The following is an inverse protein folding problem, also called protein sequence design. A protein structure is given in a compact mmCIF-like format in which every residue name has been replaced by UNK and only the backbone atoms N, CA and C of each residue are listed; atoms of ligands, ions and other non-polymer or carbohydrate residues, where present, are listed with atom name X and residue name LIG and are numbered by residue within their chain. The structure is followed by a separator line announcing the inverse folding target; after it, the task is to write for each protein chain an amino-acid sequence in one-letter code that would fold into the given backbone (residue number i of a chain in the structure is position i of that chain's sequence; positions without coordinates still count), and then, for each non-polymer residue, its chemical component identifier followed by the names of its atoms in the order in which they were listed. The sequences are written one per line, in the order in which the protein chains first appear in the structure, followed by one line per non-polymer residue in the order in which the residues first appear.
data_IF_297391582515
#
_entry.id   IF_297391582515
#
_cell.length_a   1.000
_cell.length_b   1.000
_cell.length_c   1.000
_cell.angle_alpha   90.00
_cell.angle_beta   90.00
_cell.angle_gamma   90.00
#
_symmetry.space_group_name_H-M   'P 1'
#
loop_
_entity.id
_entity.type
_entity.pdbx_description
1 polymer ?
#
# COMPACT_ATOMS: atom_id res chain seq x y z
N UNK A 1 -24.64 1.50 -21.50
CA UNK A 1 -24.60 0.44 -21.95
C UNK A 1 -23.11 1.11 -21.83
N UNK A 2 -22.19 0.78 -20.51
CA UNK A 2 -21.70 1.74 -20.03
C UNK A 2 -20.42 0.10 -19.75
N UNK A 3 -19.81 -0.34 -20.33
CA UNK A 3 -18.83 -1.59 -19.80
C UNK A 3 -17.48 -0.55 -19.46
N UNK A 4 -17.47 -0.58 -17.84
CA UNK A 4 -16.09 0.53 -17.69
C UNK A 4 -15.07 -0.67 -16.66
N UNK A 5 -14.14 -1.44 -18.10
CA UNK A 5 -13.34 -2.45 -17.70
C UNK A 5 -13.08 -2.47 -16.47
N UNK A 6 -12.96 -3.67 -15.91
CA UNK A 6 -11.66 -4.27 -14.31
C UNK A 6 -10.36 -3.81 -15.04
N UNK A 7 -10.66 -2.98 -14.18
CA UNK A 7 -8.29 -2.52 -13.87
C UNK A 7 -8.58 -3.47 -13.04
N UNK A 8 -7.63 -4.38 -13.93
CA UNK A 8 -6.94 -5.34 -13.09
C UNK A 8 -5.40 -4.71 -12.90
N UNK A 9 -5.83 -3.98 -11.41
CA UNK A 9 -4.57 -3.44 -10.79
C UNK A 9 -3.88 -4.46 -10.19
N UNK A 10 -3.15 -4.87 -10.97
CA UNK A 10 -1.72 -5.75 -10.77
C UNK A 10 -1.19 -4.83 -9.60
N UNK A 11 -1.52 -6.00 -8.32
CA UNK A 11 -0.98 -5.79 -6.92
C UNK A 11 0.52 -5.82 -7.33
N UNK A 12 1.60 -4.84 -7.84
CA UNK A 12 2.98 -4.76 -7.58
C UNK A 12 3.33 -5.13 -6.66
N UNK A 13 4.29 -6.51 -6.28
CA UNK A 13 4.97 -6.44 -5.25
C UNK A 13 6.21 -5.69 -5.35
N UNK A 14 6.33 -4.63 -4.89
CA UNK A 14 7.84 -3.81 -5.11
C UNK A 14 8.99 -4.81 -4.07
N UNK A 15 9.59 -4.87 -4.12
CA UNK A 15 10.83 -5.04 -2.94
C UNK A 15 11.98 -4.51 -2.33
N UNK A 16 11.11 -3.53 -1.65
CA UNK A 16 11.96 -2.80 -0.22
C UNK A 16 13.39 -3.14 -0.08
N UNK A 17 14.27 -2.37 0.37
CA UNK A 17 15.62 -2.91 1.00
C UNK A 17 15.50 -1.91 1.95
N UNK A 18 15.55 -1.60 3.23
CA UNK A 18 15.53 -0.67 3.87
C UNK A 18 17.23 -0.65 4.37
N UNK A 19 17.92 0.48 4.37
CA UNK A 19 18.97 0.51 5.27
C UNK A 19 19.06 0.26 6.69
N UNK A 20 20.02 -0.42 7.42
CA UNK A 20 19.21 -0.23 9.09
C UNK A 20 20.05 1.08 9.53
N UNK A 21 20.42 2.11 8.73
CA UNK A 21 21.09 3.77 9.33
C UNK A 21 19.58 4.37 9.15
N UNK A 22 18.41 4.19 8.31
CA UNK A 22 17.38 4.69 7.91
C UNK A 22 16.15 3.74 9.53
N UNK A 23 15.54 5.06 9.49
CA UNK A 23 14.42 4.75 10.72
C UNK A 23 13.43 5.54 9.88
N UNK A 24 11.65 4.36 10.02
CA UNK A 24 10.68 4.93 9.61
C UNK A 24 10.26 6.19 9.95
N UNK A 25 10.38 7.21 11.12
CA UNK A 25 10.71 8.79 11.90
C UNK A 25 11.19 9.60 10.22
N UNK A 26 12.41 9.09 9.55
CA UNK A 26 13.43 9.86 9.04
C UNK A 26 12.51 10.45 7.56
N UNK A 27 11.23 9.56 7.06
CA UNK A 27 10.50 10.08 6.15
C UNK A 27 9.52 11.25 6.65
N UNK A 28 9.68 11.82 7.53
CA UNK A 28 8.74 12.64 8.16
C UNK A 28 7.86 12.89 7.95
N UNK A 29 6.70 11.24 7.48
CA UNK A 29 5.50 11.42 7.26
C UNK A 29 4.94 12.31 7.80
N UNK A 30 3.98 13.47 7.12
CA UNK A 30 3.09 14.11 7.28
C UNK A 30 1.78 14.15 6.58
N UNK A 31 0.49 14.40 7.31
CA UNK A 31 -0.85 14.23 6.32
C UNK A 31 -0.85 16.00 6.21
N UNK A 32 -1.26 16.82 5.00
CA UNK A 32 -1.54 17.41 4.84
C UNK A 32 -3.39 17.95 4.66
N UNK A 33 -3.63 18.90 5.36
CA UNK A 33 -5.31 19.02 5.26
C UNK A 33 -5.93 18.55 3.81
N UNK A 34 -5.31 18.68 2.80
CA UNK A 34 -5.88 18.10 2.05
C UNK A 34 -6.12 16.29 1.42
N UNK A 35 -5.63 16.16 2.51
CA UNK A 35 -5.75 14.31 2.77
C UNK A 35 -4.22 13.78 1.90
N UNK A 36 -3.91 14.70 1.09
CA UNK A 36 -2.16 14.10 1.02
C UNK A 36 -1.32 13.62 1.94
N UNK A 37 -0.22 13.10 1.40
CA UNK A 37 1.05 12.87 2.27
C UNK A 37 2.47 13.56 1.98
N UNK A 38 3.27 14.26 2.94
CA UNK A 38 4.12 15.25 2.35
C UNK A 38 5.39 13.68 3.27
N UNK A 39 6.17 13.68 2.29
CA UNK A 39 7.22 12.88 2.60
C UNK A 39 8.71 13.48 2.71
N UNK A 40 9.79 13.24 3.56
CA UNK A 40 11.17 13.44 2.80
C UNK A 40 11.63 12.60 1.38
N UNK A 41 11.73 13.30 0.62
CA UNK A 41 12.02 12.37 -0.81
C UNK A 41 13.96 12.16 -0.61
N UNK A 42 14.69 12.58 0.41
CA UNK A 42 16.04 12.29 0.27
C UNK A 42 16.16 10.74 1.02
N UNK A 43 14.92 10.35 1.62
CA UNK A 43 15.06 9.45 2.62
C UNK A 43 14.47 8.41 1.59
N UNK A 44 13.36 8.90 0.17
CA UNK A 44 13.11 7.82 -0.59
C UNK A 44 13.31 7.60 -1.31
N UNK A 45 14.62 8.76 -1.96
CA UNK A 45 15.85 8.41 -2.72
C UNK A 45 17.43 7.25 -2.72
N UNK A 46 17.43 7.14 -1.31
CA UNK A 46 18.11 6.47 -0.13
C UNK A 46 17.80 5.15 -0.02
N UNK A 47 16.53 5.08 -0.32
CA UNK A 47 15.74 3.29 -0.30
C UNK A 47 15.38 3.03 -1.83
N UNK A 48 15.06 3.70 -2.29
CA UNK A 48 15.24 3.46 -3.75
C UNK A 48 16.94 2.81 -4.34
N UNK A 49 17.75 3.66 -4.03
CA UNK A 49 19.00 3.64 -4.48
C UNK A 49 19.72 1.86 -3.84
N UNK A 50 18.77 2.09 -2.34
CA UNK A 50 19.11 0.57 -1.79
C UNK A 50 18.63 -0.58 -2.18
N UNK A 51 17.33 -0.31 -2.69
CA UNK A 51 16.64 -1.32 -3.00
C UNK A 51 16.70 -1.54 -5.07
N UNK A 52 17.31 -0.69 -5.65
CA UNK A 52 17.84 -0.48 -7.25
C UNK A 52 16.37 -0.18 -8.01
N UNK A 53 15.38 0.24 -6.70
CA UNK A 53 14.03 1.02 -7.72
C UNK A 53 14.40 2.58 -8.32
N UNK A 54 13.72 2.73 -9.34
CA UNK A 54 13.90 3.54 -10.23
C UNK A 54 13.02 4.63 -9.15
N UNK A 55 13.34 6.00 -8.59
CA UNK A 55 13.03 7.26 -8.20
C UNK A 55 11.83 7.68 -9.08
N UNK A 56 12.46 7.80 -9.97
CA UNK A 56 11.04 8.31 -10.85
C UNK A 56 9.56 7.44 -11.36
N UNK A 57 9.72 6.40 -10.89
CA UNK A 57 8.89 5.19 -10.91
C UNK A 57 7.85 5.65 -9.85
N UNK A 58 8.27 5.65 -8.63
CA UNK A 58 7.76 6.06 -7.19
C UNK A 58 6.91 7.25 -7.41
N UNK A 59 7.59 8.08 -7.92
CA UNK A 59 7.21 9.32 -7.80
C UNK A 59 6.16 9.78 -8.68
N UNK A 60 5.57 8.68 -9.95
CA UNK A 60 4.91 8.80 -10.92
C UNK A 60 3.57 8.42 -10.54
N UNK A 61 3.36 7.93 -9.73
CA UNK A 61 2.08 7.76 -8.99
C UNK A 61 1.88 7.93 -7.34
N UNK A 62 1.00 8.30 -7.02
CA UNK A 62 0.59 8.15 -5.53
C UNK A 62 0.61 6.77 -4.99
N UNK A 63 0.06 5.23 -5.74
CA UNK A 63 -0.15 4.77 -5.63
C UNK A 63 1.40 3.53 -5.25
N UNK A 64 2.31 3.60 -6.22
CA UNK A 64 3.35 3.62 -5.88
C UNK A 64 4.49 4.17 -4.92
N UNK A 65 4.16 5.52 -4.34
CA UNK A 65 4.73 5.96 -2.81
C UNK A 65 3.84 5.33 -1.35
N UNK A 66 2.51 4.84 -2.10
CA UNK A 66 1.62 4.90 -0.94
C UNK A 66 2.00 2.67 -0.32
N UNK A 67 2.11 2.02 -1.43
CA UNK A 67 2.65 0.69 -1.68
C UNK A 67 4.21 1.01 -0.64
N UNK A 68 5.00 1.92 -0.77
CA UNK A 68 6.57 1.59 -0.57
C UNK A 68 6.41 2.08 1.03
N UNK A 69 5.98 3.18 1.38
CA UNK A 69 5.35 3.34 2.91
C UNK A 69 4.66 2.32 3.20
N UNK A 70 3.57 1.83 2.35
CA UNK A 70 2.93 0.66 3.39
C UNK A 70 4.03 -1.06 3.73
N UNK A 71 4.90 -1.21 2.39
CA UNK A 71 5.96 -2.02 3.20
C UNK A 71 7.22 -1.86 3.88
N UNK A 72 7.51 -0.69 4.36
CA UNK A 72 8.38 -0.17 5.04
C UNK A 72 7.40 -0.11 6.45
N UNK A 73 6.45 0.52 6.40
CA UNK A 73 5.21 0.59 7.59
C UNK A 73 5.23 -1.04 8.70
N UNK A 74 4.86 -1.78 7.24
CA UNK A 74 5.10 -2.86 7.88
C UNK A 74 6.08 -3.83 8.60
N UNK A 75 7.02 -3.79 7.92
CA UNK A 75 8.35 -4.20 8.45
C UNK A 75 8.52 -2.86 9.66
N UNK A 76 8.48 -1.82 10.13
CA UNK A 76 8.84 -1.20 11.03
C UNK A 76 7.86 -1.38 11.78
N UNK A 77 6.42 -1.78 11.83
CA UNK A 77 5.55 -2.65 13.13
C UNK A 77 6.06 -4.01 13.12
N UNK A 78 6.82 -4.57 12.22
CA UNK A 78 7.47 -5.88 12.58
C UNK A 78 8.68 -5.67 13.66
N UNK A 79 9.15 -5.03 13.54
CA UNK A 79 10.28 -5.06 14.28
C UNK A 79 10.45 -4.22 15.64
N UNK A 80 8.85 -4.01 15.95
CA UNK A 80 8.79 -3.43 17.11
C UNK A 80 8.11 -1.92 17.00
N UNK A 81 8.02 -1.70 16.29
CA UNK A 81 7.88 0.00 15.92
C UNK A 81 6.39 0.70 16.00
N UNK A 82 6.69 1.99 16.50
CA UNK A 82 5.58 2.73 16.74
C UNK A 82 4.32 2.79 16.06
N UNK A 83 3.11 3.11 16.08
CA UNK A 83 2.15 2.95 15.31
C UNK A 83 2.37 4.82 14.50
N UNK A 84 1.89 5.17 13.46
CA UNK A 84 2.25 6.46 12.60
C UNK A 84 0.81 6.77 12.51
N UNK A 85 0.04 7.52 12.52
CA UNK A 85 -1.83 7.69 11.82
C UNK A 85 -1.46 7.90 11.00
N UNK A 86 -0.40 9.11 10.28
CA UNK A 86 -0.17 9.61 8.92
C UNK A 86 0.26 8.03 7.21
N UNK A 87 0.79 7.29 8.02
CA UNK A 87 1.29 6.20 7.47
C UNK A 87 -0.39 5.22 7.13
N UNK A 88 -0.82 4.93 8.63
CA UNK A 88 -2.13 4.34 8.74
C UNK A 88 -3.37 5.04 7.68
N UNK A 89 -3.38 6.19 7.59
CA UNK A 89 -4.32 6.87 7.17
C UNK A 89 -3.85 6.60 5.54
N UNK A 90 -2.82 7.34 4.62
CA UNK A 90 -2.12 7.26 3.47
C UNK A 90 -2.26 5.31 3.14
N UNK A 91 -2.29 4.26 3.86
CA UNK A 91 -2.31 2.85 3.69
C UNK A 91 -3.94 2.87 3.22
N UNK A 92 -4.99 3.27 4.18
CA UNK A 92 -6.45 3.23 4.08
C UNK A 92 -6.85 3.81 2.83
N UNK A 93 -6.24 5.18 2.78
CA UNK A 93 -6.67 5.96 1.64
C UNK A 93 -6.16 5.56 -0.17
N UNK A 94 -4.89 4.51 0.02
CA UNK A 94 -4.38 3.55 -1.20
C UNK A 94 -5.41 2.64 -0.96
N UNK A 95 -6.07 1.46 -0.13
CA UNK A 95 -6.92 0.68 0.01
C UNK A 95 -8.25 1.14 -0.72
N UNK A 96 -8.90 2.27 -0.19
CA UNK A 96 -9.69 2.45 -0.47
C UNK A 96 -9.73 3.12 -2.46
N UNK A 97 -9.08 3.21 -2.66
CA UNK A 97 -8.54 3.76 -3.96
C UNK A 97 -8.84 2.47 -4.77
N UNK A 98 -8.22 1.25 -4.01
CA UNK A 98 -7.66 0.20 -4.77
C UNK A 98 -8.82 -0.70 -4.82
N UNK A 99 -10.11 -0.46 -3.82
CA UNK A 99 -11.53 -1.18 -3.45
C UNK A 99 -10.41 -2.51 -3.24
N UNK A 100 -10.27 -2.91 -2.65
CA UNK A 100 -9.63 -3.84 -1.60
C UNK A 100 -10.09 -3.77 -0.30
N UNK A 101 -11.26 -4.18 -0.39
CA UNK A 101 -11.68 -4.41 0.98
C UNK A 101 -11.18 -5.45 1.90
N UNK A 102 -10.29 -5.05 2.84
CA UNK A 102 -10.10 -6.02 4.04
C UNK A 102 -11.27 -6.82 4.45
N UNK A 103 -11.06 -7.74 3.72
CA UNK A 103 -11.84 -9.67 3.99
C UNK A 103 -10.83 -10.04 5.40
N UNK A 104 -11.37 -9.23 6.31
CA UNK A 104 -10.56 -10.15 7.91
C UNK A 104 -10.81 -11.30 7.18
N UNK A 105 -9.50 -12.82 7.87
CA UNK A 105 -9.26 -13.68 7.33
C UNK A 105 -10.43 -14.87 7.97
N UNK A 106 -12.29 -14.58 7.96
CA UNK A 106 -12.84 -15.29 8.08
C UNK A 106 -14.06 -15.27 7.23
N UNK A 107 -13.97 -14.62 6.34
CA UNK A 107 -15.30 -14.44 5.30
C UNK A 107 -14.92 -15.36 3.69
N UNK A 108 -13.71 -16.27 4.07
CA UNK A 108 -13.22 -17.16 3.03
C UNK A 108 -14.51 -18.13 2.48
N UNK A 109 -14.95 -18.45 4.09
CA UNK A 109 -15.94 -20.11 4.09
C UNK A 109 -17.33 -19.85 3.69
N UNK A 110 -17.84 -18.34 3.15
CA UNK A 110 -19.33 -18.18 1.92
C UNK A 110 -19.32 -18.34 0.87
N UNK A 111 -18.75 -18.84 0.30
CA UNK A 111 -18.45 -19.85 -1.12
C UNK A 111 -19.11 -21.03 -1.13
N UNK A 112 -20.42 -21.31 -0.97
CA UNK A 112 -20.98 -22.24 -0.48
C UNK A 112 -21.39 -22.06 -2.30
N UNK A 113 -21.23 -22.54 -3.13
CA UNK A 113 -22.17 -22.61 -4.17
C UNK A 113 -23.23 -23.96 -4.01
N UNK A 114 -24.32 -22.89 -4.43
CA UNK A 114 -25.91 -23.56 -4.83
C UNK A 114 -25.65 -24.01 -5.86
N UNK A 115 -25.52 -24.99 -6.13
CA UNK A 115 -25.37 -26.01 -6.90
C UNK A 115 -26.93 -25.38 -7.41
N UNK A 116 -27.93 -24.82 -8.12
CA UNK A 116 -29.38 -24.99 -8.55
C UNK A 116 -29.18 -25.53 -9.48
N UNK A 117 -29.05 -27.25 -9.44
CA UNK A 117 -29.73 -28.47 -10.51
C UNK A 117 -31.25 -28.59 -9.88
N UNK A 118 -31.83 -27.92 -10.08
CA UNK A 118 -33.53 -28.94 -9.93
C UNK A 118 -34.23 -28.40 -11.28
N UNK A 119 -34.47 -29.43 -12.13
CA UNK A 119 -34.45 -29.88 -13.39
C UNK A 119 -35.96 -29.96 -12.93
N UNK A 120 -36.95 -29.48 -13.86
CA UNK A 120 -39.00 -30.09 -14.23
C UNK A 120 -39.37 -29.50 -15.06
#
# INVERSE_FOLDING_TARGET
MDELGGKSQSTFAIKLVIPDDLKFSDLRLTRDAAGGVRVDWVVIARICEASGLPLEWIAETSENLGALIFLWYRQHRKGGGAPNPAAEASIAAALAATGVELTDDRDIADLSLGNDGDES
#
